data_IF_140305043379
#
_entry.id   IF_140305043379
#
_cell.length_a   1.000
_cell.length_b   1.000
_cell.length_c   1.000
_cell.angle_alpha   90.00
_cell.angle_beta   90.00
_cell.angle_gamma   90.00
#
_symmetry.space_group_name_H-M   'P 1'
#
loop_
_entity.id
_entity.type
_entity.pdbx_description
1 polymer ?
#
# COMPACT_ATOMS: atom_id res chain seq x y z
N UNK A 1 1.60 17.17 -0.52
CA UNK A 1 1.81 16.61 1.18
C UNK A 1 3.03 15.61 0.57
N UNK A 2 3.76 15.37 1.77
CA UNK A 2 4.96 14.18 1.46
C UNK A 2 4.99 14.15 3.00
N UNK A 3 6.13 12.71 3.32
CA UNK A 3 6.15 12.33 4.62
C UNK A 3 6.87 13.07 5.13
N UNK A 4 6.26 13.35 6.30
CA UNK A 4 6.68 14.42 7.09
C UNK A 4 8.21 14.33 7.77
N UNK A 5 8.69 15.54 8.18
CA UNK A 5 10.55 15.23 8.01
C UNK A 5 10.77 14.75 9.43
N UNK A 6 9.67 14.52 10.73
CA UNK A 6 10.00 14.57 11.86
C UNK A 6 10.13 13.00 12.26
N UNK A 7 9.65 12.12 10.93
CA UNK A 7 9.51 10.91 10.68
C UNK A 7 10.89 10.68 10.29
N UNK A 8 11.92 9.72 11.80
CA UNK A 8 13.39 9.27 11.78
C UNK A 8 13.27 7.85 11.97
N UNK A 9 12.67 7.10 12.48
CA UNK A 9 13.01 5.87 12.69
C UNK A 9 11.81 5.16 12.02
N UNK A 10 12.42 3.76 11.77
CA UNK A 10 11.98 2.06 10.73
C UNK A 10 10.45 2.40 11.88
N UNK A 11 10.38 2.32 13.15
CA UNK A 11 8.86 1.95 13.54
C UNK A 11 7.74 3.35 13.79
N UNK A 12 8.13 4.97 13.58
CA UNK A 12 7.53 6.03 13.02
C UNK A 12 6.61 5.34 11.53
N UNK A 13 7.90 5.26 10.72
CA UNK A 13 7.76 5.38 9.26
C UNK A 13 6.40 4.24 9.50
N UNK A 14 6.23 3.04 9.95
CA UNK A 14 5.53 1.79 10.01
C UNK A 14 4.41 2.36 10.51
N UNK A 15 4.25 3.25 11.48
CA UNK A 15 2.87 3.98 11.81
C UNK A 15 2.42 4.81 11.04
N UNK A 16 3.31 5.42 10.54
CA UNK A 16 2.74 6.23 9.20
C UNK A 16 2.63 5.66 8.27
N UNK A 17 3.08 4.91 7.30
CA UNK A 17 2.65 4.22 6.71
C UNK A 17 0.93 3.26 7.25
N UNK A 18 1.14 3.20 7.80
CA UNK A 18 0.09 2.01 8.57
C UNK A 18 -1.68 2.88 8.67
N UNK A 19 -1.00 4.37 9.05
CA UNK A 19 -2.38 5.12 8.94
C UNK A 19 -2.74 5.69 7.70
N UNK A 20 -2.07 6.20 5.83
CA UNK A 20 -2.38 5.90 5.23
C UNK A 20 -2.77 4.77 4.59
N UNK A 21 -2.88 3.58 5.07
CA UNK A 21 -3.21 2.59 4.51
C UNK A 21 -4.54 2.50 5.43
N UNK A 22 -5.00 2.98 6.52
CA UNK A 22 -6.04 2.94 7.12
C UNK A 22 -6.98 3.83 6.93
N UNK A 23 -6.51 4.94 6.15
CA UNK A 23 -7.07 5.66 5.38
C UNK A 23 -7.50 6.10 4.32
N UNK A 24 -6.95 5.91 3.17
CA UNK A 24 -6.96 5.53 1.33
C UNK A 24 -6.52 4.62 1.25
N UNK A 25 -6.39 3.36 1.59
CA UNK A 25 -6.16 2.33 1.57
C UNK A 25 -7.22 0.94 1.42
N UNK A 26 -6.85 0.20 1.19
CA UNK A 26 -7.66 -1.10 0.97
C UNK A 26 -6.91 -2.23 0.71
N UNK A 27 -7.10 -3.25 1.63
CA UNK A 27 -6.11 -4.60 1.56
C UNK A 27 -6.69 -5.75 1.23
N UNK A 28 -6.46 -6.24 0.10
CA UNK A 28 -6.69 -7.40 -0.11
C UNK A 28 -6.01 -8.70 0.99
N UNK A 29 -6.74 -9.93 0.98
CA UNK A 29 -6.37 -11.20 1.37
C UNK A 29 -6.66 -12.46 1.01
N UNK A 30 -5.80 -13.26 0.70
CA UNK A 30 -6.43 -14.53 -0.24
C UNK A 30 -6.40 -15.66 1.40
N UNK A 31 -7.06 -16.74 1.11
CA UNK A 31 -7.46 -17.63 2.05
C UNK A 31 -5.67 -18.89 1.81
N UNK A 32 -5.10 -18.78 2.92
CA UNK A 32 -3.43 -19.30 2.88
C UNK A 32 -3.81 -20.90 2.83
N UNK A 33 -5.11 -21.66 2.16
CA UNK A 33 -5.08 -23.10 2.48
C UNK A 33 -4.93 -23.64 1.40
N UNK A 34 -3.99 -23.99 1.21
CA UNK A 34 -3.24 -24.57 0.21
C UNK A 34 -3.70 -26.41 0.37
N UNK A 35 -3.63 -26.95 1.88
CA UNK A 35 -3.97 -28.04 1.82
C UNK A 35 -5.31 -27.63 3.10
N UNK A 36 -6.15 -28.53 3.41
CA UNK A 36 -7.14 -28.71 4.72
C UNK A 36 -6.67 -28.38 6.03
N UNK A 37 -6.56 -26.96 6.42
CA UNK A 37 -5.83 -27.15 8.11
C UNK A 37 -7.11 -26.86 8.53
N UNK A 38 -6.82 -27.12 10.02
CA UNK A 38 -8.54 -26.93 11.16
C UNK A 38 -8.35 -25.26 11.22
N UNK A 39 -7.34 -24.99 11.12
CA UNK A 39 -7.07 -23.10 11.65
C UNK A 39 -7.37 -22.31 9.99
N UNK A 40 -8.14 -21.34 10.25
CA UNK A 40 -8.25 -20.52 8.63
C UNK A 40 -6.63 -19.43 8.71
N UNK A 41 -6.27 -19.59 7.94
CA UNK A 41 -4.84 -18.78 7.51
C UNK A 41 -5.18 -17.91 6.03
N UNK A 42 -4.70 -16.68 6.61
CA UNK A 42 -5.17 -15.44 5.68
C UNK A 42 -3.84 -15.17 5.03
N UNK A 43 -3.37 -14.99 4.01
CA UNK A 43 -2.06 -14.14 3.19
C UNK A 43 -2.74 -12.58 3.03
N UNK A 44 -2.12 -12.00 3.06
CA UNK A 44 -2.33 -10.67 2.76
C UNK A 44 -1.79 -9.98 1.40
N UNK A 45 -2.30 -9.65 0.22
CA UNK A 45 -1.39 -9.97 -1.31
C UNK A 45 -1.57 -8.69 -1.80
N UNK A 46 -2.19 -7.77 -1.78
CA UNK A 46 -2.35 -6.25 -1.95
C UNK A 46 -2.76 -5.16 -1.20
N UNK A 47 -2.14 -4.28 -1.04
CA UNK A 47 -2.48 -2.94 -0.39
C UNK A 47 -2.17 -1.74 -1.60
N UNK A 48 -3.70 -1.26 -1.84
CA UNK A 48 -3.60 -0.10 -2.47
C UNK A 48 -4.26 0.66 -2.09
N UNK A 49 -3.13 1.67 -2.28
CA UNK A 49 -2.95 3.54 -2.20
C UNK A 49 -3.58 4.07 -3.27
N UNK A 50 -4.23 5.25 -2.65
CA UNK A 50 -4.72 6.42 -4.05
C UNK A 50 -5.02 7.47 -3.66
N UNK A 51 -4.19 8.59 -4.10
CA UNK A 51 -3.89 9.56 -3.34
C UNK A 51 -3.58 10.27 -4.85
N UNK A 52 -3.99 11.93 -4.37
CA UNK A 52 -3.52 12.78 -5.72
C UNK A 52 -1.93 13.13 -5.93
N UNK A 53 -1.75 13.14 -4.74
CA UNK A 53 0.15 14.03 -4.48
C UNK A 53 0.93 13.32 -4.98
N UNK A 54 1.73 13.56 -6.29
CA UNK A 54 2.53 12.32 -6.80
C UNK A 54 4.46 12.50 -5.84
N UNK A 55 4.35 13.52 -4.86
CA UNK A 55 5.42 13.30 -4.20
C UNK A 55 5.72 12.24 -3.23
N UNK A 56 4.32 12.25 -2.71
CA UNK A 56 3.78 11.66 -1.28
C UNK A 56 3.91 9.68 -1.81
N UNK A 57 3.74 9.70 -3.46
CA UNK A 57 3.82 8.52 -4.05
C UNK A 57 4.91 8.34 -4.52
N UNK A 58 5.70 8.83 -4.62
CA UNK A 58 7.38 8.69 -5.07
C UNK A 58 8.11 8.43 -3.83
N UNK A 59 7.86 9.07 -2.97
CA UNK A 59 8.91 8.74 -1.55
C UNK A 59 8.22 7.66 -0.76
N UNK A 60 6.93 7.45 -0.98
CA UNK A 60 6.30 5.95 -0.59
C UNK A 60 7.03 4.67 -1.52
N UNK A 61 7.12 4.68 -3.10
CA UNK A 61 7.42 3.87 -3.68
C UNK A 61 8.92 3.92 -3.33
N UNK A 62 9.74 4.40 -3.44
CA UNK A 62 11.41 4.57 -2.83
C UNK A 62 11.76 3.92 -1.44
N UNK A 63 10.68 4.17 -0.53
CA UNK A 63 10.70 3.85 0.53
C UNK A 63 10.28 1.75 0.76
N UNK A 64 9.22 1.28 0.06
CA UNK A 64 8.75 0.06 -0.79
C UNK A 64 9.81 -0.24 -0.98
N UNK A 65 10.30 -0.10 -2.32
CA UNK A 65 11.50 -0.68 -2.76
C UNK A 65 13.16 -0.66 -2.06
N UNK A 66 13.41 0.19 -1.38
CA UNK A 66 14.52 0.10 -0.15
C UNK A 66 14.36 -1.07 0.73
N UNK A 67 13.02 -1.39 1.21
CA UNK A 67 12.61 -2.38 2.02
C UNK A 67 12.54 -3.99 1.31
N UNK A 68 12.21 -3.94 -0.14
CA UNK A 68 12.16 -5.18 -0.80
C UNK A 68 10.91 -4.97 -1.20
N UNK A 69 10.22 -4.70 -1.58
CA UNK A 69 8.78 -4.46 -1.95
C UNK A 69 9.25 -4.56 -3.12
N UNK A 70 7.95 -4.81 -3.99
CA UNK A 70 7.30 -4.39 -5.53
C UNK A 70 6.42 -3.84 -5.54
N UNK A 71 6.81 -2.05 -5.66
CA UNK A 71 5.06 -1.43 -5.80
C UNK A 71 4.89 -1.10 -7.46
N UNK A 72 3.93 -1.25 -7.68
CA UNK A 72 2.92 -1.35 -8.79
C UNK A 72 2.72 0.44 -8.97
N UNK A 73 2.54 1.38 -9.92
CA UNK A 73 2.02 2.86 -10.02
C UNK A 73 0.68 2.81 -11.34
N UNK A 74 -0.17 2.84 -10.77
CA UNK A 74 -1.45 3.54 -12.13
C UNK A 74 -1.67 4.50 -12.11
N UNK A 75 -1.78 5.48 -13.19
CA UNK A 75 -2.50 7.01 -12.88
C UNK A 75 -3.94 6.54 -13.16
N UNK A 76 -4.41 7.29 -12.20
CA UNK A 76 -5.86 7.21 -13.07
C UNK A 76 -6.34 8.22 -14.09
N UNK A 77 -6.57 7.87 -15.00
CA UNK A 77 -6.96 8.41 -16.10
C UNK A 77 -8.55 8.03 -16.52
N UNK A 78 -9.58 9.10 -16.10
CA UNK A 78 -10.60 8.55 -16.59
C UNK A 78 -11.45 8.54 -17.65
N UNK A 79 -11.31 6.94 -18.35
CA UNK A 79 -12.06 6.96 -19.68
C UNK A 79 -13.12 7.08 -19.56
N UNK A 80 -13.35 8.38 -20.43
CA UNK A 80 -15.09 8.84 -20.71
C UNK A 80 -15.29 7.56 -21.84
N UNK A 81 -15.91 6.54 -21.00
CA UNK A 81 -16.56 5.18 -22.59
C UNK A 81 -17.85 6.33 -22.67
N UNK A 82 -17.36 7.36 -24.29
CA UNK A 82 -18.79 7.55 -24.77
C UNK A 82 -19.15 6.48 -25.22
N UNK A 83 -20.31 6.15 -24.43
CA UNK A 83 -21.46 5.29 -24.65
C UNK A 83 -22.17 5.78 -26.33
#
# INVERSE_FOLDING_TARGET
MRIPDFIKGEDELGAYLAMILACEGYITWQPKNERKTNEPTAETDVAVLTNTNEILFNEVENILRRLGYTPSKTAYSKKVTRT
#
